data_IF_931068359906
#
_entry.id   IF_931068359906
#
_cell.length_a   1.000
_cell.length_b   1.000
_cell.length_c   1.000
_cell.angle_alpha   90.00
_cell.angle_beta   90.00
_cell.angle_gamma   90.00
#
_symmetry.space_group_name_H-M   'P 1'
#
loop_
_entity.id
_entity.type
_entity.pdbx_description
1 polymer ?
#
# COMPACT_ATOMS: atom_id res chain seq x y z
N UNK A 1 -21.87 31.29 -2.89
CA UNK A 1 -22.27 29.15 -3.66
C UNK A 1 -21.06 29.19 -4.28
N UNK A 2 -20.15 28.27 -3.53
CA UNK A 2 -19.01 27.63 -3.74
C UNK A 2 -19.02 26.08 -3.12
N UNK A 3 -19.20 25.15 -4.22
CA UNK A 3 -19.35 23.89 -3.64
C UNK A 3 -17.65 23.54 -3.26
N UNK A 4 -17.62 23.60 -1.63
CA UNK A 4 -16.80 22.69 -1.21
C UNK A 4 -17.24 21.19 -1.50
N UNK A 5 -16.22 20.55 -2.35
CA UNK A 5 -16.03 19.26 -2.75
C UNK A 5 -15.70 18.76 -1.06
N UNK A 6 -16.34 17.78 -0.68
CA UNK A 6 -16.00 17.05 0.19
C UNK A 6 -15.53 16.13 0.10
N UNK A 7 -13.49 16.81 0.45
CA UNK A 7 -12.52 16.06 0.48
C UNK A 7 -12.65 14.85 1.29
N UNK A 8 -12.55 13.73 0.68
CA UNK A 8 -13.48 12.55 1.67
C UNK A 8 -12.54 12.47 2.82
N UNK A 9 -12.88 12.54 3.84
CA UNK A 9 -11.72 13.03 5.09
C UNK A 9 -11.38 11.29 5.41
N UNK A 10 -10.36 10.66 4.97
CA UNK A 10 -9.99 9.29 4.96
C UNK A 10 -9.55 8.89 6.34
N UNK A 11 -10.26 9.62 7.04
CA UNK A 11 -10.41 9.12 8.73
C UNK A 11 -9.30 9.63 9.24
N UNK A 12 -9.06 10.64 9.40
CA UNK A 12 -7.88 11.22 9.62
C UNK A 12 -7.35 11.96 10.64
N UNK A 13 -6.73 12.17 11.88
CA UNK A 13 -6.93 13.14 13.09
C UNK A 13 -6.10 14.07 12.52
N UNK A 14 -6.80 15.63 13.04
CA UNK A 14 -6.36 16.84 12.66
C UNK A 14 -5.27 17.12 12.98
N UNK A 15 -3.92 17.31 12.31
CA UNK A 15 -2.61 17.33 12.99
C UNK A 15 -1.79 16.67 12.91
N UNK A 16 -2.06 15.53 12.01
CA UNK A 16 -1.23 14.06 11.33
C UNK A 16 -0.40 14.78 10.24
N UNK A 17 0.96 13.85 10.56
CA UNK A 17 1.84 13.90 9.46
C UNK A 17 1.26 13.52 7.81
N UNK A 18 0.62 12.55 8.28
CA UNK A 18 -0.19 11.54 7.03
C UNK A 18 -0.46 10.40 8.00
N UNK A 19 -0.69 9.08 6.75
CA UNK A 19 -1.66 7.98 7.47
C UNK A 19 -0.41 6.75 7.06
N UNK A 20 -0.36 5.53 7.82
CA UNK A 20 0.01 4.59 7.44
C UNK A 20 -1.02 3.14 7.38
N UNK A 21 -0.91 2.76 6.64
CA UNK A 21 -1.99 1.40 6.23
C UNK A 21 -0.91 0.38 6.50
N UNK A 22 -0.94 -0.47 7.20
CA UNK A 22 0.08 -1.70 7.31
C UNK A 22 -0.94 -3.34 6.98
N UNK A 23 -1.01 -3.99 6.06
CA UNK A 23 -1.23 -5.10 5.57
C UNK A 23 -0.49 -6.14 5.68
N UNK A 24 -0.88 -7.04 6.69
CA UNK A 24 -0.31 -8.03 7.87
C UNK A 24 -0.22 -9.44 7.25
N UNK A 25 0.10 -10.64 6.88
CA UNK A 25 0.08 -11.93 6.36
C UNK A 25 -0.47 -11.68 4.72
N UNK A 26 -0.30 -10.70 3.96
CA UNK A 26 -0.81 -10.31 2.73
C UNK A 26 -0.90 -11.51 1.37
N UNK A 27 0.46 -12.50 2.07
CA UNK A 27 0.11 -13.60 0.84
C UNK A 27 -0.86 -14.34 0.96
N UNK A 28 -1.64 -15.15 2.55
CA UNK A 28 -2.54 -15.91 2.23
C UNK A 28 -3.67 -14.83 1.21
N UNK A 29 -4.13 -13.78 1.66
CA UNK A 29 -5.10 -12.97 0.98
C UNK A 29 -4.65 -12.71 -0.68
N UNK A 30 -3.59 -13.03 -0.99
CA UNK A 30 -3.36 -12.69 -2.35
C UNK A 30 -3.52 -13.99 -2.90
N UNK A 31 -3.08 -15.13 -2.18
CA UNK A 31 -3.19 -16.00 -2.71
C UNK A 31 -4.29 -16.58 -2.55
N UNK A 32 -5.49 -16.33 -1.77
CA UNK A 32 -7.04 -17.22 -1.64
C UNK A 32 -7.79 -16.26 -2.70
N UNK A 33 -7.60 -14.78 -3.14
CA UNK A 33 -8.04 -13.81 -3.87
C UNK A 33 -7.16 -12.73 -4.97
N UNK A 34 -6.43 -13.29 -6.23
CA UNK A 34 -5.62 -12.47 -6.61
C UNK A 34 -5.82 -11.54 -6.92
N UNK A 35 -6.63 -11.21 -7.90
CA UNK A 35 -7.36 -9.76 -8.55
C UNK A 35 -7.66 -9.26 -7.47
N UNK A 36 -8.92 -9.18 -6.13
CA UNK A 36 -9.07 -8.47 -5.68
C UNK A 36 -7.93 -7.95 -4.52
N UNK A 37 -6.62 -8.74 -4.25
CA UNK A 37 -5.62 -7.83 -3.54
C UNK A 37 -4.85 -7.47 -4.42
N UNK A 38 -4.76 -7.01 -6.10
CA UNK A 38 -4.21 -6.13 -6.71
C UNK A 38 -5.24 -5.03 -6.87
N UNK A 39 -6.61 -5.55 -6.66
CA UNK A 39 -6.85 -4.02 -6.94
C UNK A 39 -7.50 -3.32 -5.89
N UNK A 40 -6.81 -4.02 -4.87
CA UNK A 40 -7.22 -3.28 -3.43
C UNK A 40 -5.51 -2.28 -3.34
N UNK A 41 -4.42 -2.61 -3.90
CA UNK A 41 -3.59 -2.26 -3.86
C UNK A 41 -3.67 -0.83 -4.70
N UNK A 42 -3.82 -1.09 -6.02
CA UNK A 42 -4.47 -0.35 -6.75
C UNK A 42 -4.89 1.08 -6.35
N UNK A 43 -5.83 0.69 -5.62
CA UNK A 43 -7.07 1.84 -4.61
C UNK A 43 -5.81 2.35 -3.64
N UNK A 44 -5.48 1.86 -3.43
CA UNK A 44 -4.01 2.77 -2.41
C UNK A 44 -3.47 3.71 -2.94
N UNK A 45 -2.65 2.78 -3.93
CA UNK A 45 -1.58 3.69 -4.87
C UNK A 45 -2.26 5.27 -5.24
N UNK A 46 -3.82 5.02 -5.57
CA UNK A 46 -4.56 6.25 -6.23
C UNK A 46 -4.75 7.33 -5.27
N UNK A 47 -5.31 6.92 -3.66
CA UNK A 47 -5.60 7.16 -2.37
C UNK A 47 -3.71 8.20 -2.41
N UNK A 48 -2.79 7.48 -2.62
CA UNK A 48 -1.80 7.51 -2.24
C UNK A 48 -1.58 9.04 -3.05
N UNK A 49 -1.50 8.59 -4.21
CA UNK A 49 -1.40 10.09 -5.41
C UNK A 49 -2.29 11.41 -5.37
N UNK A 50 -3.55 10.89 -4.75
CA UNK A 50 -4.73 11.75 -4.44
C UNK A 50 -4.30 13.08 -3.13
N UNK A 51 -3.82 12.36 -2.08
CA UNK A 51 -3.45 12.76 -0.91
C UNK A 51 -2.14 13.45 -1.17
N UNK A 52 -0.58 12.66 -1.91
CA UNK A 52 0.12 13.49 -2.16
C UNK A 52 0.26 14.74 -3.20
N UNK A 53 -0.81 14.83 -3.60
CA UNK A 53 -1.56 16.21 -4.46
C UNK A 53 -2.26 16.95 -3.30
N UNK A 54 -2.70 17.03 -2.33
CA UNK A 54 -3.21 17.41 -1.10
C UNK A 54 -1.92 18.04 -0.28
N UNK A 55 -1.09 17.77 -0.74
CA UNK A 55 0.22 18.38 0.44
C UNK A 55 -0.27 17.56 1.88
N UNK A 56 -0.57 16.15 1.35
CA UNK A 56 -0.87 14.63 2.20
C UNK A 56 -0.17 13.75 2.18
N UNK A 57 -0.15 12.74 2.96
CA UNK A 57 0.68 11.10 2.66
C UNK A 57 -0.37 10.39 3.24
N UNK A 58 0.04 9.33 2.07
CA UNK A 58 -0.83 7.94 2.79
C UNK A 58 0.55 6.64 2.30
N UNK A 59 0.84 5.91 3.07
CA UNK A 59 1.35 4.74 2.75
C UNK A 59 0.61 3.55 3.44
N UNK A 60 1.12 2.55 2.21
CA UNK A 60 0.36 0.96 2.35
C UNK A 60 1.83 0.40 2.26
N UNK A 61 1.94 -0.49 3.37
CA UNK A 61 2.83 -1.42 3.38
C UNK A 61 1.76 -2.95 3.70
N UNK A 62 3.10 -3.77 3.34
CA UNK A 62 2.28 -5.00 2.64
C UNK A 62 3.01 -5.90 2.84
N UNK A 63 2.85 -6.66 4.35
CA UNK A 63 3.83 -8.17 5.22
C UNK A 63 3.79 -9.27 4.37
N UNK A 64 4.29 -9.94 3.38
CA UNK A 64 4.62 -11.13 3.48
C UNK A 64 5.26 -11.75 4.11
N UNK A 65 4.89 -13.14 4.67
CA UNK A 65 5.81 -14.37 4.46
C UNK A 65 6.58 -14.96 3.61
N UNK A 66 5.45 -14.86 2.14
CA UNK A 66 6.52 -15.44 1.07
C UNK A 66 7.41 -14.30 0.20
N UNK A 67 8.72 -15.14 0.42
CA UNK A 67 9.28 -14.40 -0.50
C UNK A 67 9.09 -13.99 -1.84
N UNK A 68 8.50 -15.19 -2.72
CA UNK A 68 7.79 -15.01 -4.09
C UNK A 68 6.75 -13.89 -4.41
N UNK A 69 6.48 -14.00 -3.64
CA UNK A 69 5.06 -12.44 -3.63
C UNK A 69 5.57 -11.41 -4.54
N UNK A 70 5.05 -11.58 -5.46
CA UNK A 70 4.65 -10.70 -6.64
C UNK A 70 3.34 -10.05 -7.03
N UNK A 71 3.37 -8.81 -7.34
CA UNK A 71 2.41 -8.27 -7.97
C UNK A 71 2.74 -7.90 -9.49
N UNK A 72 1.67 -7.82 -10.49
CA UNK A 72 1.67 -6.41 -11.62
C UNK A 72 1.57 -5.30 -11.12
N UNK A 73 2.53 -4.58 -12.08
CA UNK A 73 2.80 -2.91 -11.56
C UNK A 73 1.02 -2.18 -10.93
N UNK A 74 0.68 -1.97 -9.63
CA UNK A 74 0.30 -1.07 -8.96
C UNK A 74 0.12 0.72 -9.26
N UNK A 75 -0.74 0.80 -9.79
CA UNK A 75 -1.06 1.92 -10.22
C UNK A 75 -0.23 2.70 -10.98
N UNK A 76 0.72 1.78 -11.93
CA UNK A 76 1.72 1.92 -13.33
C UNK A 76 2.53 2.19 -13.03
N UNK A 77 2.75 2.07 -11.19
CA UNK A 77 4.13 1.55 -10.24
C UNK A 77 4.91 0.68 -10.00
N UNK A 78 5.79 -0.17 -9.88
CA UNK A 78 6.54 -1.14 -9.65
C UNK A 78 6.29 -1.06 -8.19
N UNK A 79 5.68 -2.50 -7.41
CA UNK A 79 5.59 -2.38 -5.99
C UNK A 79 6.94 -3.04 -5.71
N UNK A 80 7.41 -1.93 -4.46
CA UNK A 80 9.02 -2.42 -4.70
C UNK A 80 9.11 -3.14 -2.93
N UNK A 81 10.07 -4.00 -2.95
CA UNK A 81 10.30 -4.86 -1.78
C UNK A 81 11.32 -3.57 -0.51
N UNK A 82 11.17 -4.12 0.37
CA UNK A 82 11.87 -3.22 1.52
C UNK A 82 13.42 -4.23 1.30
N UNK A 83 14.46 -3.42 0.96
CA UNK A 83 15.76 -4.46 0.75
C UNK A 83 16.35 -5.03 2.41
N UNK A 84 15.69 -4.56 3.35
CA UNK A 84 16.22 -5.21 4.20
C UNK A 84 15.15 -6.48 4.87
N UNK A 85 14.26 -6.78 3.73
CA UNK A 85 13.28 -7.99 4.18
C UNK A 85 14.26 -8.75 2.74
N UNK A 86 14.76 -8.46 1.93
CA UNK A 86 15.80 -9.23 1.12
C UNK A 86 16.83 -9.73 1.79
N UNK A 87 17.35 -9.20 2.78
CA UNK A 87 18.30 -10.27 3.80
C UNK A 87 18.02 -10.80 4.56
N UNK A 88 16.86 -10.89 5.17
CA UNK A 88 16.34 -12.16 5.63
C UNK A 88 15.84 -13.49 5.03
N UNK A 89 15.64 -13.06 3.45
CA UNK A 89 15.35 -14.36 2.93
C UNK A 89 16.95 -15.13 1.98
N UNK A 90 17.71 -14.45 1.86
CA UNK A 90 19.44 -14.83 1.79
C UNK A 90 19.38 -15.26 2.76
N UNK A 91 19.25 -15.47 4.26
CA UNK A 91 19.02 -15.57 5.47
C UNK A 91 19.17 -17.29 5.80
N UNK A 92 17.87 -17.54 4.87
CA UNK A 92 16.82 -18.34 5.38
C UNK A 92 17.18 -20.17 4.41
N UNK A 93 18.70 -19.62 3.61
CA UNK A 93 19.22 -20.54 2.21
C UNK A 93 20.06 -21.18 3.09
N UNK A 94 20.92 -20.91 4.12
CA UNK A 94 22.30 -21.06 4.62
C UNK A 94 21.83 -22.26 5.92
#
# INVERSE_FOLDING_TARGET
MGTAYAMVDHGWAPGTAGLAVVLTHYDAFAASWPDLAWAMLDLMAEHSRVAALMGRRLLCLVHSSDPDLSFEPVGAAPVLWNPAEWLDAVRREG
#
